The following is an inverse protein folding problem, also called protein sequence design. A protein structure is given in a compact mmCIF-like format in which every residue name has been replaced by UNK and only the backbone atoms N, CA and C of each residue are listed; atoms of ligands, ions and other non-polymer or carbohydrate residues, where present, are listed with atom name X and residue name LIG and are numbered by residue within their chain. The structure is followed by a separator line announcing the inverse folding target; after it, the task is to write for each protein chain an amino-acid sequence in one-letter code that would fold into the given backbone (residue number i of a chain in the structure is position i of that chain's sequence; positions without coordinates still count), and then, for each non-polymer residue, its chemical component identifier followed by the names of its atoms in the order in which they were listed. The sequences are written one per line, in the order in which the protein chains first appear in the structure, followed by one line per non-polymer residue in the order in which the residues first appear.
data_IF_939564308064
#
_entry.id   IF_939564308064
#
_cell.length_a   1.000
_cell.length_b   1.000
_cell.length_c   1.000
_cell.angle_alpha   90.00
_cell.angle_beta   90.00
_cell.angle_gamma   90.00
#
_symmetry.space_group_name_H-M   'P 1'
#
loop_
_entity.id
_entity.type
_entity.pdbx_description
1 polymer ?
#
# COMPACT_ATOMS: atom_id res chain seq x y z
N UNK A 1 9.88 -20.57 -3.74
CA UNK A 1 10.71 -19.27 -4.98
C UNK A 1 9.44 -19.84 -5.82
N UNK A 2 9.12 -19.10 -5.97
CA UNK A 2 7.90 -18.83 -7.57
C UNK A 2 8.20 -18.58 -8.52
N UNK A 3 9.26 -18.96 -9.53
CA UNK A 3 9.82 -18.48 -10.80
C UNK A 3 8.40 -17.95 -11.06
N UNK A 4 8.35 -16.86 -11.46
CA UNK A 4 7.50 -15.97 -12.32
C UNK A 4 8.13 -16.17 -13.85
N UNK A 5 8.11 -17.79 -14.55
CA UNK A 5 8.59 -17.69 -15.76
C UNK A 5 8.33 -16.62 -16.70
N UNK A 6 8.71 -15.30 -17.25
CA UNK A 6 8.95 -14.48 -17.94
C UNK A 6 8.61 -14.45 -19.49
N UNK A 7 7.88 -15.43 -19.51
CA UNK A 7 7.62 -16.00 -20.60
C UNK A 7 6.24 -14.86 -21.24
N UNK A 8 6.42 -13.38 -22.28
CA UNK A 8 5.48 -12.89 -22.51
C UNK A 8 4.35 -13.68 -23.09
N UNK A 9 3.34 -13.42 -22.79
CA UNK A 9 2.10 -14.40 -23.18
C UNK A 9 1.63 -13.85 -24.65
N UNK A 10 1.37 -14.55 -25.45
CA UNK A 10 0.95 -14.67 -27.01
C UNK A 10 -0.69 -14.38 -26.81
N UNK A 11 -0.64 -13.04 -27.63
CA UNK A 11 -2.33 -12.85 -27.50
C UNK A 11 -3.30 -13.14 -28.42
N UNK A 12 -2.66 -14.29 -29.42
CA UNK A 12 -3.75 -14.81 -30.37
C UNK A 12 -3.95 -15.94 -29.43
N UNK A 13 -3.04 -16.77 -28.58
CA UNK A 13 -3.30 -17.65 -27.68
C UNK A 13 -4.11 -17.52 -26.66
N UNK A 14 -4.23 -16.01 -26.13
CA UNK A 14 -4.73 -15.43 -24.87
C UNK A 14 -6.36 -15.31 -25.96
N UNK A 15 -6.74 -14.79 -26.92
CA UNK A 15 -8.12 -14.06 -27.58
C UNK A 15 -8.49 -15.66 -27.34
N UNK A 16 -8.16 -16.62 -28.36
CA UNK A 16 -8.67 -18.61 -28.22
C UNK A 16 -8.94 -18.66 -26.77
N UNK A 17 -8.24 -18.89 -25.82
CA UNK A 17 -8.75 -19.30 -24.85
C UNK A 17 -9.64 -18.53 -23.62
N UNK A 18 -9.26 -16.97 -23.61
CA UNK A 18 -9.98 -16.26 -22.84
C UNK A 18 -11.59 -16.30 -23.59
N UNK A 19 -11.77 -15.94 -24.90
CA UNK A 19 -12.76 -15.51 -25.94
C UNK A 19 -12.74 -13.96 -25.67
N UNK A 20 -11.93 -13.64 -25.45
CA UNK A 20 -12.01 -12.13 -24.82
C UNK A 20 -11.66 -11.18 -26.64
N UNK A 21 -11.92 -10.24 -26.96
CA UNK A 21 -11.93 -9.78 -28.16
C UNK A 21 -10.56 -9.45 -28.48
N UNK A 22 -9.67 -9.13 -29.36
CA UNK A 22 -8.47 -9.08 -29.64
C UNK A 22 -8.01 -7.69 -28.85
N UNK A 23 -8.85 -6.64 -29.16
CA UNK A 23 -8.91 -4.75 -28.45
C UNK A 23 -8.68 -5.28 -27.22
N UNK A 24 -9.34 -6.50 -26.21
CA UNK A 24 -9.71 -6.32 -25.24
C UNK A 24 -8.21 -7.02 -24.45
N UNK A 25 -7.64 -7.65 -25.35
CA UNK A 25 -6.65 -8.49 -24.41
C UNK A 25 -5.16 -7.91 -24.53
N UNK A 26 -5.16 -6.98 -25.88
CA UNK A 26 -4.52 -6.27 -25.79
C UNK A 26 -4.37 -4.85 -25.29
N UNK A 27 -5.40 -4.30 -24.96
CA UNK A 27 -5.58 -2.89 -23.85
C UNK A 27 -4.95 -3.67 -22.30
N UNK A 28 -5.62 -5.09 -22.17
CA UNK A 28 -5.38 -5.64 -20.60
C UNK A 28 -3.92 -5.47 -20.74
N UNK A 29 -3.27 -6.59 -21.58
CA UNK A 29 -2.23 -6.29 -21.53
C UNK A 29 -1.25 -5.09 -21.56
N UNK A 30 -1.36 -4.09 -21.91
CA UNK A 30 -0.47 -2.11 -21.78
C UNK A 30 -0.61 -2.05 -20.85
N UNK A 31 -1.48 -2.20 -20.47
CA UNK A 31 -2.01 -1.18 -18.67
C UNK A 31 -1.64 -1.96 -17.39
N UNK A 32 -1.45 -1.23 -16.92
CA UNK A 32 -1.67 -1.63 -14.93
C UNK A 32 -2.52 -2.81 -15.21
N UNK A 33 -2.83 -3.38 -14.23
CA UNK A 33 -3.61 -4.59 -13.75
C UNK A 33 -4.93 -3.72 -12.79
N UNK A 34 -4.23 -3.18 -12.07
CA UNK A 34 -5.12 -2.22 -11.24
C UNK A 34 -6.64 -1.49 -11.95
N UNK A 35 -6.12 -1.25 -13.57
CA UNK A 35 -6.48 -0.32 -14.26
C UNK A 35 -7.78 -1.52 -15.06
N UNK A 36 -7.47 -2.54 -14.98
CA UNK A 36 -8.29 -3.31 -15.94
C UNK A 36 -9.21 -3.78 -15.06
N UNK A 37 -10.55 -3.95 -15.58
CA UNK A 37 -11.47 -4.99 -15.04
C UNK A 37 -11.65 -6.20 -14.71
N UNK A 38 -11.83 -6.17 -13.40
CA UNK A 38 -11.41 -7.66 -12.66
C UNK A 38 -11.88 -8.86 -13.58
N UNK A 39 -12.74 -8.97 -14.59
CA UNK A 39 -13.78 -10.06 -15.08
C UNK A 39 -12.54 -10.29 -16.36
N UNK A 40 -11.73 -9.22 -17.10
CA UNK A 40 -10.82 -9.50 -18.08
C UNK A 40 -9.72 -9.92 -17.44
N UNK A 41 -9.23 -9.18 -16.42
CA UNK A 41 -7.87 -9.73 -15.52
C UNK A 41 -7.77 -11.04 -14.71
N UNK A 42 -8.83 -12.11 -14.25
CA UNK A 42 -9.63 -12.94 -13.85
C UNK A 42 -8.97 -14.38 -15.28
N UNK A 43 -9.91 -13.67 -16.32
CA UNK A 43 -9.98 -14.19 -17.31
C UNK A 43 -8.30 -15.02 -17.66
N UNK A 44 -7.79 -13.91 -18.16
CA UNK A 44 -6.06 -13.93 -18.84
C UNK A 44 -5.69 -14.25 -18.02
N UNK A 45 -5.52 -14.21 -16.05
CA UNK A 45 -4.36 -14.64 -15.42
C UNK A 45 -4.88 -16.40 -15.72
N UNK A 46 -6.31 -16.59 -14.96
CA UNK A 46 -6.39 -18.18 -15.72
C UNK A 46 -6.29 -18.50 -16.25
N UNK A 47 -6.20 -17.97 -18.10
CA UNK A 47 -5.52 -18.76 -19.32
C UNK A 47 -3.66 -19.07 -18.94
N UNK A 48 -3.50 -18.48 -18.03
CA UNK A 48 -1.72 -18.38 -18.23
C UNK A 48 -1.97 -19.01 -16.52
N UNK A 49 -2.70 -20.21 -16.21
CA UNK A 49 -2.44 -20.83 -14.67
C UNK A 49 -1.97 -20.09 -13.50
N UNK A 50 -1.92 -18.82 -13.63
CA UNK A 50 -1.58 -17.64 -12.58
C UNK A 50 -2.47 -17.59 -11.59
N UNK A 51 -2.58 -18.03 -10.11
CA UNK A 51 -3.10 -17.45 -9.39
C UNK A 51 -3.78 -16.51 -9.13
N UNK A 52 -4.98 -15.82 -8.26
CA UNK A 52 -4.96 -14.43 -8.08
C UNK A 52 -4.50 -14.25 -6.57
N UNK A 53 -3.76 -15.49 -6.13
CA UNK A 53 -3.15 -15.09 -4.57
C UNK A 53 -2.11 -14.59 -4.69
N UNK A 54 -1.10 -15.09 -6.19
CA UNK A 54 0.58 -14.89 -6.20
C UNK A 54 0.09 -13.27 -6.81
N UNK A 55 -0.67 -13.12 -7.43
CA UNK A 55 -1.05 -11.52 -8.05
C UNK A 55 -1.28 -10.87 -7.10
N UNK A 56 -2.13 -11.29 -6.08
CA UNK A 56 -2.39 -10.20 -4.95
C UNK A 56 -1.06 -9.96 -4.48
N UNK A 57 -0.09 -11.21 -4.06
CA UNK A 57 0.53 -11.11 -3.38
C UNK A 57 1.86 -9.95 -3.78
N UNK A 58 2.20 -10.04 -5.42
CA UNK A 58 2.93 -9.52 -5.78
C UNK A 58 2.72 -7.47 -5.85
N UNK A 59 1.51 -7.73 -6.16
CA UNK A 59 0.59 -6.29 -5.84
C UNK A 59 0.97 -5.76 -4.85
N UNK A 60 0.76 -6.11 -3.89
CA UNK A 60 1.30 -5.71 -2.16
C UNK A 60 2.29 -5.67 -1.96
N UNK A 61 2.95 -6.39 -2.29
CA UNK A 61 4.15 -6.18 -2.05
C UNK A 61 5.04 -5.10 -3.14
N UNK A 62 3.87 -4.34 -4.28
CA UNK A 62 4.93 -3.51 -4.70
C UNK A 62 5.28 -2.27 -3.73
N UNK A 63 6.42 -2.30 -3.11
CA UNK A 63 6.88 -0.79 -2.72
C UNK A 63 6.27 0.34 -3.77
N UNK A 64 5.09 1.54 -2.96
CA UNK A 64 5.07 2.84 -3.63
C UNK A 64 6.38 3.18 -3.71
N UNK A 65 6.40 4.23 -4.68
CA UNK A 65 7.72 5.18 -4.74
C UNK A 65 6.80 6.48 -3.71
N UNK A 66 7.87 6.88 -2.84
CA UNK A 66 7.51 7.78 -1.88
C UNK A 66 6.45 9.00 -2.26
N UNK A 67 6.19 9.30 -3.11
CA UNK A 67 5.24 10.03 -4.21
C UNK A 67 3.76 9.36 -3.96
N UNK A 68 3.96 8.12 -4.07
CA UNK A 68 2.53 7.81 -4.32
C UNK A 68 2.29 7.39 -3.10
N UNK A 69 3.22 7.16 -2.23
CA UNK A 69 3.01 6.56 -1.07
C UNK A 69 2.50 7.74 0.13
N UNK A 70 3.18 8.64 -0.42
CA UNK A 70 2.70 10.42 0.34
C UNK A 70 1.24 10.69 -0.05
N UNK A 71 0.70 10.39 -1.19
CA UNK A 71 -0.52 10.74 -1.90
C UNK A 71 -1.59 10.12 -1.02
N UNK A 72 -1.19 8.84 -1.08
CA UNK A 72 -2.21 7.90 -0.03
C UNK A 72 -2.40 8.25 1.38
N UNK A 73 -1.08 8.53 2.03
CA UNK A 73 -1.00 9.03 3.22
C UNK A 73 -2.20 10.38 3.86
N UNK A 74 -1.99 11.04 2.69
CA UNK A 74 -2.66 12.37 2.89
C UNK A 74 -4.35 12.21 2.38
N UNK A 75 -4.63 11.14 1.92
CA UNK A 75 -5.90 11.03 1.55
C UNK A 75 -6.59 10.19 3.31
N UNK A 76 -5.54 9.92 3.64
CA UNK A 76 -6.61 9.15 5.28
C UNK A 76 -5.47 10.78 6.43
N UNK A 77 -5.68 11.48 5.99
CA UNK A 77 -5.47 13.19 6.75
C UNK A 77 -7.09 13.54 6.49
N UNK A 78 -7.13 14.18 7.46
CA UNK A 78 -8.48 15.44 7.37
C UNK A 78 -8.25 16.45 8.10
N UNK A 79 -7.87 17.46 8.07
CA UNK A 79 -8.03 19.07 8.86
C UNK A 79 -8.84 19.53 9.63
N UNK A 80 -10.53 19.46 8.98
CA UNK A 80 -11.56 19.33 9.40
C UNK A 80 -11.58 19.30 11.24
N UNK A 81 -11.38 17.95 11.28
CA UNK A 81 -11.14 17.31 12.14
C UNK A 81 -9.77 16.72 13.30
N UNK A 82 -8.59 17.59 12.39
CA UNK A 82 -7.23 16.83 12.72
C UNK A 82 -6.95 15.64 13.24
N UNK A 83 -7.84 14.98 11.90
CA UNK A 83 -7.48 13.06 12.11
C UNK A 83 -6.43 12.79 11.24
N UNK A 84 -5.93 12.12 11.83
CA UNK A 84 -4.54 11.36 10.72
C UNK A 84 -4.40 9.59 10.76
N UNK A 85 -5.00 9.05 9.84
CA UNK A 85 -5.45 7.45 9.97
C UNK A 85 -6.60 7.13 10.82
N UNK A 86 -7.19 8.29 11.74
CA UNK A 86 -8.35 7.61 12.45
C UNK A 86 -7.85 8.11 13.81
N UNK A 87 -6.66 8.59 13.89
CA UNK A 87 -6.38 9.19 15.42
C UNK A 87 -6.58 10.98 15.33
N UNK A 88 -7.40 11.33 16.07
CA UNK A 88 -7.62 12.73 16.24
C UNK A 88 -6.81 13.12 17.26
N UNK A 89 -6.09 14.62 16.77
CA UNK A 89 -5.73 15.64 17.52
C UNK A 89 -5.80 16.53 18.20
N UNK A 90 -5.81 17.18 19.41
CA UNK A 90 -6.32 18.18 20.49
C UNK A 90 -5.55 19.54 19.78
N UNK A 91 -4.78 20.07 18.93
CA UNK A 91 -4.55 21.16 18.31
C UNK A 91 -3.85 20.82 16.68
N UNK A 92 -3.96 21.80 16.21
CA UNK A 92 -3.15 21.92 14.97
C UNK A 92 -1.68 22.06 14.78
N UNK A 93 -0.89 22.44 15.92
CA UNK A 93 0.35 22.05 16.09
C UNK A 93 0.40 20.48 15.96
N UNK A 94 -0.30 19.77 17.01
CA UNK A 94 0.38 18.66 17.11
C UNK A 94 -0.09 18.07 15.97
N UNK A 95 -1.36 18.21 14.48
CA UNK A 95 -1.70 17.64 14.08
C UNK A 95 -0.24 17.48 12.71
N UNK A 96 -0.11 19.04 12.82
CA UNK A 96 0.92 19.00 11.69
C UNK A 96 2.22 18.59 12.39
N UNK A 97 2.98 18.95 13.03
CA UNK A 97 4.28 18.29 13.77
C UNK A 97 4.21 16.51 13.35
N UNK A 98 3.12 15.75 13.71
CA UNK A 98 3.11 14.48 13.32
C UNK A 98 2.98 13.94 12.14
N UNK A 99 1.93 14.84 11.39
CA UNK A 99 2.04 14.47 9.83
C UNK A 99 3.54 14.78 9.14
N UNK A 100 3.69 15.99 9.37
CA UNK A 100 5.10 16.51 8.50
C UNK A 100 6.09 15.25 8.78
N UNK A 101 6.29 15.29 10.73
CA UNK A 101 7.25 13.65 10.85
C UNK A 101 7.09 12.51 10.08
N UNK A 102 5.81 12.35 9.82
CA UNK A 102 5.54 10.97 9.52
C UNK A 102 5.53 10.93 7.54
N UNK A 103 5.15 12.05 7.21
CA UNK A 103 6.11 12.41 5.70
C UNK A 103 7.27 12.57 5.31
N UNK A 104 8.21 12.96 5.92
CA UNK A 104 9.32 13.00 5.81
C UNK A 104 9.90 11.77 5.71
N UNK A 105 9.69 10.78 7.04
CA UNK A 105 9.46 9.25 7.25
C UNK A 105 9.84 8.83 5.54
N UNK A 106 8.54 8.81 5.45
CA UNK A 106 7.92 8.17 4.11
C UNK A 106 8.99 8.56 2.41
N UNK A 107 9.70 9.69 2.66
CA UNK A 107 10.74 10.10 1.90
C UNK A 107 11.93 9.46 1.76
N UNK A 108 11.75 8.82 3.48
CA UNK A 108 13.39 8.36 4.08
C UNK A 108 13.13 6.82 3.44
N UNK A 109 11.81 6.50 3.18
CA UNK A 109 11.47 4.86 2.43
C UNK A 109 10.98 4.10 3.85
N UNK A 110 10.39 4.78 4.95
CA UNK A 110 9.28 3.93 5.57
C UNK A 110 8.16 4.16 5.49
N UNK A 111 7.43 3.09 5.15
CA UNK A 111 6.21 2.88 5.17
C UNK A 111 5.02 3.34 6.41
N UNK A 112 4.15 4.53 6.00
CA UNK A 112 3.24 5.09 7.50
C UNK A 112 2.20 4.06 7.86
N UNK A 113 2.64 4.14 9.25
CA UNK A 113 1.53 3.01 9.40
C UNK A 113 1.13 3.98 10.73
N UNK A 114 -0.84 3.30 11.37
CA UNK A 114 -1.39 3.70 12.30
C UNK A 114 -0.49 3.94 13.45
N UNK A 115 0.41 2.69 13.47
CA UNK A 115 1.35 2.45 14.72
C UNK A 115 2.12 3.96 15.13
N UNK A 116 2.74 4.08 13.86
CA UNK A 116 3.60 5.64 13.93
C UNK A 116 3.09 6.54 13.99
N UNK A 117 1.20 7.09 13.90
CA UNK A 117 0.80 7.86 13.95
C UNK A 117 0.13 8.25 15.59
N UNK A 118 -0.13 6.76 16.46
CA UNK A 118 -0.07 6.26 17.80
C UNK A 118 1.34 6.92 18.42
N UNK A 119 2.09 6.26 18.43
CA UNK A 119 3.17 6.87 18.53
C UNK A 119 3.85 8.08 18.80
N UNK A 120 3.46 9.02 17.48
CA UNK A 120 3.57 10.25 17.50
C UNK A 120 2.20 11.08 18.22
N UNK A 121 0.89 10.70 18.52
CA UNK A 121 0.44 11.01 19.53
C UNK A 121 0.69 10.85 20.94
N UNK A 122 0.92 9.65 21.20
CA UNK A 122 1.69 9.70 22.43
C UNK A 122 2.95 10.35 23.27
N UNK A 123 3.52 10.99 22.33
CA UNK A 123 4.78 11.89 22.18
C UNK A 123 4.02 13.55 22.37
N UNK A 124 3.35 13.45 21.24
CA UNK A 124 2.76 14.79 21.65
C UNK A 124 1.80 15.30 22.64
N UNK A 125 0.78 14.23 22.77
CA UNK A 125 -0.54 14.71 22.90
C UNK A 125 -0.24 14.14 24.83
N UNK A 126 -0.14 13.20 24.95
CA UNK A 126 0.12 12.42 26.47
C UNK A 126 1.39 12.85 27.07
N UNK A 127 2.63 13.08 26.01
CA UNK A 127 3.95 13.89 26.79
C UNK A 127 4.43 12.33 27.39
N UNK A 128 4.38 11.65 26.62
CA UNK A 128 5.00 9.91 26.67
C UNK A 128 6.65 9.83 26.16
N UNK A 129 7.65 9.69 27.56
CA UNK A 129 8.58 9.89 26.93
C UNK A 129 9.25 8.34 25.60
N UNK A 130 10.07 9.40 24.94
CA UNK A 130 10.51 8.28 23.64
C UNK A 130 10.92 7.46 24.10
N UNK A 131 12.07 7.55 24.81
CA UNK A 131 12.68 6.14 26.15
C UNK A 131 11.47 4.44 26.37
N UNK A 132 10.03 5.20 26.40
CA UNK A 132 9.26 4.66 27.27
C UNK A 132 8.72 3.94 26.09
N UNK A 133 8.36 4.67 25.14
CA UNK A 133 7.69 4.26 23.57
C UNK A 133 8.93 3.22 22.99
N UNK A 134 9.76 3.29 23.21
CA UNK A 134 10.98 2.19 22.71
C UNK A 134 10.70 0.83 23.63
N UNK A 135 11.09 0.86 25.09
CA UNK A 135 10.98 0.19 25.61
C UNK A 135 9.39 -0.69 25.56
N UNK A 136 8.26 0.26 25.40
CA UNK A 136 6.95 -0.85 25.12
C UNK A 136 7.35 -1.47 24.09
N UNK A 137 7.59 -0.98 22.60
CA UNK A 137 7.87 -1.59 21.50
C UNK A 137 8.70 -2.72 21.64
N UNK A 138 9.59 -3.13 22.49
CA UNK A 138 11.07 -3.88 22.87
C UNK A 138 9.93 -5.19 23.28
N UNK A 139 9.44 -5.25 24.37
CA UNK A 139 8.44 -5.40 24.96
C UNK A 139 7.16 -6.50 23.94
N UNK A 140 6.77 -5.63 23.05
CA UNK A 140 6.00 -6.56 21.98
C UNK A 140 6.39 -7.49 21.48
N UNK A 141 7.84 -6.89 21.24
CA UNK A 141 8.86 -7.90 20.21
C UNK A 141 9.41 -9.07 20.84
N UNK A 142 9.48 -9.21 22.36
CA UNK A 142 9.78 -10.21 22.83
C UNK A 142 8.80 -11.47 23.34
N UNK A 143 7.34 -10.61 23.21
CA UNK A 143 5.94 -11.67 23.23
C UNK A 143 5.54 -12.47 22.83
N UNK A 144 6.26 -11.58 21.10
CA UNK A 144 5.71 -12.65 19.74
C UNK A 144 7.21 -13.86 19.62
#
# INVERSE_FOLDING_TARGET
MVELTGSKPDPRKLVSTTKLSRSTVNDALKRPIVKTSFGVATKILKANKISLDTVAEHISNKRLNPKEEGLNFIRETSLDDLTIMGVKFSSKENYWTARDNIMNNIYEGFHPSKQSVINSYELLEKHVPVDQLVSDLLKEYREN
#
